data_IF_622178015618
#
_entry.id   IF_622178015618
#
_cell.length_a   1.000
_cell.length_b   1.000
_cell.length_c   1.000
_cell.angle_alpha   90.00
_cell.angle_beta   90.00
_cell.angle_gamma   90.00
#
_symmetry.space_group_name_H-M   'P 1'
#
loop_
_entity.id
_entity.type
_entity.pdbx_description
1 polymer ?
#
# COMPACT_ATOMS: atom_id res chain seq x y z
N UNK A 1 -3.69 5.15 -12.17
CA UNK A 1 -5.05 3.73 -12.13
C UNK A 1 -5.77 4.77 -11.29
N UNK A 2 -7.24 4.71 -12.14
CA UNK A 2 -8.28 5.95 -11.99
C UNK A 2 -9.02 5.14 -10.42
N UNK A 3 -9.30 5.59 -9.50
CA UNK A 3 -10.34 5.27 -8.28
C UNK A 3 -11.55 5.30 -8.68
N UNK A 4 -11.93 3.82 -8.64
CA UNK A 4 -13.75 4.06 -8.62
C UNK A 4 -14.61 4.17 -7.58
N UNK A 5 -15.51 5.35 -7.81
CA UNK A 5 -16.44 5.83 -6.77
C UNK A 5 -16.01 7.31 -6.00
N UNK A 6 -14.89 7.63 -6.34
CA UNK A 6 -13.89 8.53 -5.66
C UNK A 6 -14.85 9.93 -5.99
N UNK A 7 -15.51 10.48 -5.50
CA UNK A 7 -16.08 11.52 -5.33
C UNK A 7 -15.50 13.16 -4.63
N UNK A 8 -14.66 14.05 -5.57
CA UNK A 8 -13.92 15.01 -4.91
C UNK A 8 -14.36 16.14 -3.59
N UNK A 9 -16.08 16.48 -4.45
CA UNK A 9 -16.73 16.82 -3.53
C UNK A 9 -17.34 16.11 -2.21
N UNK A 10 -17.69 15.19 -2.23
CA UNK A 10 -17.93 14.16 -0.80
C UNK A 10 -16.59 14.00 -0.18
N UNK A 11 -15.63 14.22 0.14
CA UNK A 11 -14.22 14.01 0.66
C UNK A 11 -13.58 15.18 1.28
N UNK A 12 -13.27 15.12 2.11
CA UNK A 12 -12.77 16.02 3.61
C UNK A 12 -11.18 15.67 2.81
N UNK A 13 -10.70 16.62 2.03
CA UNK A 13 -9.65 16.98 1.19
C UNK A 13 -9.05 17.82 1.88
N UNK A 14 -9.23 18.36 2.94
CA UNK A 14 -8.59 19.26 4.00
C UNK A 14 -6.94 18.68 4.54
N UNK A 15 -7.47 17.16 5.09
CA UNK A 15 -6.35 16.95 6.00
C UNK A 15 -5.51 16.07 4.38
N UNK A 16 -5.63 16.49 3.07
CA UNK A 16 -4.90 15.77 2.22
C UNK A 16 -2.91 16.87 1.90
N UNK A 17 -2.03 16.35 2.60
CA UNK A 17 -0.89 17.42 2.19
C UNK A 17 0.01 16.55 0.46
N UNK A 18 -0.91 17.62 -0.17
CA UNK A 18 0.67 16.84 -1.27
C UNK A 18 2.15 17.56 -1.40
N UNK A 19 2.55 17.29 -2.31
CA UNK A 19 4.03 17.26 -2.19
C UNK A 19 4.33 18.43 -3.56
N UNK A 20 5.28 19.04 -3.80
CA UNK A 20 5.59 19.68 -4.55
C UNK A 20 5.56 19.43 -6.37
N UNK A 21 4.78 17.91 -6.77
CA UNK A 21 4.41 17.67 -7.54
C UNK A 21 2.65 17.44 -7.37
N UNK A 22 1.92 17.86 -6.10
CA UNK A 22 0.55 17.98 -6.24
C UNK A 22 0.21 16.51 -5.95
N UNK A 23 1.45 15.70 -5.54
CA UNK A 23 1.03 13.83 -5.16
C UNK A 23 0.84 14.13 -3.74
N UNK A 24 -0.14 12.71 -3.39
CA UNK A 24 -0.45 12.77 -1.63
C UNK A 24 -0.17 11.58 -1.58
N UNK A 25 -0.27 10.51 -0.02
CA UNK A 25 -0.31 9.15 0.38
C UNK A 25 -1.52 9.07 0.56
N UNK A 26 -1.60 7.50 0.04
CA UNK A 26 -2.98 6.96 0.54
C UNK A 26 -2.72 5.51 0.55
N UNK A 27 -3.36 4.98 1.39
CA UNK A 27 -3.02 3.08 1.94
C UNK A 27 -4.16 2.51 1.09
N UNK A 28 -3.60 1.46 0.46
CA UNK A 28 -4.27 0.28 -0.33
C UNK A 28 -4.95 -0.71 0.55
N UNK A 29 -5.81 -1.22 0.99
CA UNK A 29 -6.50 -1.95 1.97
C UNK A 29 -7.07 -3.02 1.22
N UNK A 30 -6.31 -4.46 1.39
CA UNK A 30 -7.44 -5.60 0.96
C UNK A 30 -8.69 -5.64 1.90
N UNK A 31 -9.76 -6.27 0.76
CA UNK A 31 -11.02 -6.65 1.77
C UNK A 31 -11.34 -8.34 1.15
N UNK A 32 -12.29 -8.70 2.18
CA UNK A 32 -12.47 -10.08 2.31
C UNK A 32 -13.09 -10.61 0.14
N UNK A 33 -13.50 -9.68 -0.08
CA UNK A 33 -14.59 -9.71 -1.27
C UNK A 33 -13.52 -9.61 -2.67
N UNK A 34 -12.01 -9.83 -2.43
CA UNK A 34 -11.15 -9.41 -3.46
C UNK A 34 -11.35 -8.11 -3.79
N UNK A 35 -11.85 -7.21 -3.15
CA UNK A 35 -11.34 -5.62 -3.80
C UNK A 35 -10.53 -5.27 -3.00
N UNK A 36 -10.05 -4.18 -3.52
CA UNK A 36 -8.87 -3.57 -2.56
C UNK A 36 -9.23 -1.63 -2.96
N UNK A 37 -9.41 -1.17 -1.51
CA UNK A 37 -10.23 0.06 -1.09
C UNK A 37 -9.17 0.88 -0.81
N UNK A 38 -9.01 2.19 -1.12
CA UNK A 38 -8.23 2.84 -2.04
C UNK A 38 -8.64 4.25 -0.18
N UNK A 39 -7.68 3.90 0.52
CA UNK A 39 -8.22 4.90 1.70
C UNK A 39 -7.28 6.04 2.23
N UNK A 40 -7.26 7.06 2.86
CA UNK A 40 -6.55 8.06 2.71
C UNK A 40 -5.89 7.70 4.25
N UNK A 41 -4.73 8.58 4.71
CA UNK A 41 -4.06 8.18 5.71
C UNK A 41 -5.29 8.38 7.39
N UNK A 42 -5.80 8.85 7.08
CA UNK A 42 -6.60 8.93 8.11
C UNK A 42 -7.69 7.87 8.37
N UNK A 43 -7.71 6.88 7.76
CA UNK A 43 -8.88 5.62 7.66
C UNK A 43 -10.28 5.85 6.78
N UNK A 44 -10.17 7.06 6.05
CA UNK A 44 -11.70 7.51 5.28
C UNK A 44 -11.45 6.70 3.99
N UNK A 45 -11.99 5.92 3.28
CA UNK A 45 -11.99 4.86 2.10
C UNK A 45 -12.51 6.39 1.18
N UNK A 46 -12.06 6.31 0.37
CA UNK A 46 -11.85 7.07 -0.69
C UNK A 46 -12.47 6.74 -1.96
N UNK A 47 -12.39 5.16 -1.98
CA UNK A 47 -13.39 4.50 -3.04
C UNK A 47 -12.38 3.42 -3.63
N UNK A 48 -12.25 2.48 -4.40
CA UNK A 48 -11.63 1.01 -4.92
C UNK A 48 -10.69 1.15 -6.16
N UNK A 49 -9.74 0.35 -6.17
CA UNK A 49 -9.32 0.05 -7.42
C UNK A 49 -10.00 -1.24 -8.42
N UNK A 50 -9.89 -0.88 -9.46
CA UNK A 50 -10.99 -1.92 -10.73
C UNK A 50 -10.08 -3.29 -10.57
N UNK A 51 -11.00 -3.98 -10.56
CA UNK A 51 -11.02 -5.19 -10.35
C UNK A 51 -9.98 -6.06 -10.84
N UNK A 52 -9.45 -5.65 -12.28
CA UNK A 52 -8.35 -5.64 -13.09
C UNK A 52 -7.14 -5.98 -12.31
N UNK A 53 -7.15 -4.55 -11.55
CA UNK A 53 -5.60 -4.05 -10.49
C UNK A 53 -5.86 -5.11 -9.95
N UNK A 54 -7.09 -5.65 -9.24
CA UNK A 54 -6.66 -6.23 -8.01
C UNK A 54 -6.03 -7.27 -7.77
N UNK A 55 -6.30 -8.36 -9.09
CA UNK A 55 -5.31 -9.31 -9.32
C UNK A 55 -3.73 -9.23 -9.76
N UNK A 56 -3.68 -8.23 -10.38
CA UNK A 56 -2.47 -7.79 -10.88
C UNK A 56 -1.56 -7.17 -8.56
N UNK A 57 -1.74 -6.49 -7.96
CA UNK A 57 -1.00 -6.26 -6.60
C UNK A 57 -1.86 -6.87 -5.81
N UNK A 58 -2.65 -8.11 -5.89
CA UNK A 58 -3.15 -8.47 -4.52
C UNK A 58 -1.58 -9.16 -3.85
N UNK A 59 -1.01 -10.10 -4.62
CA UNK A 59 0.53 -10.57 -4.03
C UNK A 59 1.13 -9.56 -3.03
N UNK A 60 1.46 -8.30 -3.94
CA UNK A 60 2.23 -7.38 -3.08
C UNK A 60 1.36 -6.88 -1.61
N UNK A 61 0.49 -6.60 -1.95
CA UNK A 61 -0.56 -6.12 -0.84
C UNK A 61 -0.40 -7.41 0.36
N UNK A 62 -0.67 -9.18 0.43
CA UNK A 62 -0.67 -9.50 1.14
C UNK A 62 0.46 -9.29 1.70
N UNK A 63 2.15 -9.32 1.09
CA UNK A 63 3.30 -9.25 1.66
C UNK A 63 2.99 -8.40 2.89
N UNK A 64 2.44 -6.85 2.35
CA UNK A 64 2.46 -6.12 3.44
C UNK A 64 1.94 -6.42 4.11
N UNK A 65 0.82 -6.74 4.40
CA UNK A 65 -0.30 -7.21 5.56
C UNK A 65 0.42 -8.54 6.31
N UNK A 66 1.53 -9.40 5.85
CA UNK A 66 2.02 -10.43 6.82
C UNK A 66 2.97 -9.63 7.58
N UNK A 67 3.49 -8.60 6.86
CA UNK A 67 4.95 -8.06 7.26
C UNK A 67 4.02 -7.05 8.45
N UNK A 68 3.23 -6.88 8.55
CA UNK A 68 2.33 -5.83 9.54
C UNK A 68 2.60 -4.52 9.08
N UNK A 69 2.80 -3.70 7.57
CA UNK A 69 3.27 -2.72 7.25
C UNK A 69 2.40 -2.47 6.32
N UNK A 70 1.76 -1.37 7.03
CA UNK A 70 0.94 -0.15 5.68
C UNK A 70 0.95 0.02 4.11
N UNK A 71 0.42 -0.84 3.51
CA UNK A 71 0.73 -0.39 1.90
C UNK A 71 0.58 1.05 1.61
N UNK A 72 1.42 1.61 1.80
CA UNK A 72 0.65 3.23 1.23
C UNK A 72 1.55 3.30 0.04
N UNK A 73 0.69 3.78 -1.16
CA UNK A 73 1.32 4.23 -2.14
C UNK A 73 1.05 5.87 -2.38
N UNK A 74 1.33 6.28 -3.63
CA UNK A 74 1.30 7.63 -4.39
C UNK A 74 0.21 7.69 -4.69
N UNK A 75 -0.45 9.12 -4.79
CA UNK A 75 -1.65 9.61 -6.27
C UNK A 75 -1.30 10.92 -6.32
N UNK A 76 -2.23 11.42 -7.11
CA UNK A 76 -2.43 12.23 -7.55
C UNK A 76 -3.95 12.33 -7.91
N UNK A 77 -4.30 13.59 -7.79
CA UNK A 77 -5.88 14.27 -8.66
C UNK A 77 -5.87 15.19 -10.03
N UNK A 78 -6.66 14.57 -10.78
CA UNK A 78 -6.35 15.04 -11.78
C UNK A 78 -7.77 15.02 -12.89
N UNK A 79 -7.88 16.40 -13.27
CA UNK A 79 -8.87 16.89 -14.05
C UNK A 79 -9.50 18.35 -13.11
N UNK A 80 -10.39 19.15 -13.23
CA UNK A 80 -11.23 20.17 -13.16
C UNK A 80 -11.10 20.06 -11.29
N UNK A 81 -10.99 21.34 -10.93
CA UNK A 81 -11.42 21.29 -8.89
C UNK A 81 -13.30 21.04 -9.09
N UNK A 82 -13.30 20.42 -8.58
CA UNK A 82 -14.45 20.02 -8.00
C UNK A 82 -15.71 18.66 -9.18
N UNK A 83 -14.53 18.27 -9.79
CA UNK A 83 -14.92 17.36 -10.62
C UNK A 83 -13.52 16.53 -11.10
N UNK A 84 -12.45 16.29 -9.83
CA UNK A 84 -11.05 15.81 -10.28
C UNK A 84 -11.29 14.10 -10.05
N UNK A 85 -10.55 13.50 -11.00
CA UNK A 85 -10.53 12.07 -10.74
C UNK A 85 -9.15 11.58 -9.72
N UNK A 86 -9.47 10.32 -8.74
CA UNK A 86 -8.22 9.88 -8.18
C UNK A 86 -7.51 9.14 -8.97
N UNK A 87 -6.27 9.16 -8.81
CA UNK A 87 -5.22 8.27 -9.61
C UNK A 87 -4.34 7.65 -9.05
N UNK A 88 -4.33 6.38 -8.45
CA UNK A 88 -2.87 6.09 -7.87
C UNK A 88 -1.78 5.42 -8.79
N UNK A 89 -0.76 5.68 -8.04
CA UNK A 89 0.68 5.37 -9.04
C UNK A 89 0.92 4.34 -9.30
N UNK A 90 0.94 3.82 -7.79
CA UNK A 90 0.96 2.54 -7.60
C UNK A 90 2.78 2.59 -7.02
N UNK A 91 3.65 3.43 -6.86
CA UNK A 91 4.42 3.65 -6.56
C UNK A 91 4.75 3.39 -4.82
N UNK A 92 5.43 2.42 -4.64
CA UNK A 92 5.86 2.42 -3.10
C UNK A 92 6.81 2.78 -2.80
N UNK A 93 6.83 3.63 -1.79
CA UNK A 93 8.01 4.47 -0.69
C UNK A 93 9.32 3.40 -0.51
N UNK A 94 10.30 3.55 -0.65
CA UNK A 94 11.27 2.31 -0.68
C UNK A 94 12.05 1.88 0.51
N UNK A 95 11.67 2.70 1.60
CA UNK A 95 11.26 2.36 2.68
C UNK A 95 10.57 1.52 3.10
N UNK A 96 8.84 1.58 2.38
CA UNK A 96 8.28 0.49 3.16
C UNK A 96 8.03 -1.01 1.73
N UNK A 97 8.92 -0.72 0.57
CA UNK A 97 9.49 -1.77 -0.50
C UNK A 97 10.67 -2.63 0.61
N UNK A 98 12.01 -2.04 1.03
CA UNK A 98 12.92 -2.58 2.19
C UNK A 98 11.98 -3.35 3.27
N UNK A 99 10.60 -2.84 4.13
CA UNK A 99 9.97 -3.30 4.92
C UNK A 99 9.62 -5.09 4.43
N UNK A 100 9.15 -4.98 3.59
CA UNK A 100 8.45 -6.31 3.21
C UNK A 100 9.58 -7.32 2.44
N UNK A 101 10.74 -6.73 2.22
CA UNK A 101 11.47 -7.30 1.35
C UNK A 101 12.75 -8.22 2.73
N UNK A 102 13.34 -7.58 3.80
CA UNK A 102 13.55 -7.65 5.10
C UNK A 102 13.12 -8.82 5.82
N UNK A 103 11.61 -9.14 5.48
CA UNK A 103 10.76 -9.88 6.28
C UNK A 103 11.13 -11.40 5.24
N UNK A 104 11.50 -11.39 4.39
CA UNK A 104 11.60 -12.59 3.74
C UNK A 104 13.09 -13.16 3.59
N UNK A 105 14.13 -12.14 3.89
CA UNK A 105 15.46 -12.19 4.02
C UNK A 105 15.57 -13.24 5.78
N UNK A 106 14.74 -12.66 6.60
CA UNK A 106 14.71 -12.79 8.39
C UNK A 106 14.67 -14.37 8.62
N UNK A 107 13.60 -15.24 7.68
CA UNK A 107 13.72 -16.66 7.52
C UNK A 107 14.59 -17.12 7.25
N UNK A 108 16.09 -17.22 7.27
CA UNK A 108 17.00 -17.86 6.79
C UNK A 108 18.08 -17.81 7.51
N UNK A 109 17.82 -17.78 8.56
CA UNK A 109 18.86 -17.93 9.67
C UNK A 109 18.80 -19.58 10.15
N UNK A 110 19.61 -20.05 9.72
CA UNK A 110 20.02 -21.82 9.49
C UNK A 110 20.48 -21.69 10.73
N UNK A 111 20.00 -22.65 11.73
CA UNK A 111 19.97 -23.37 12.84
C UNK A 111 21.83 -23.80 12.40
N UNK A 112 22.67 -23.23 13.38
CA UNK A 112 23.87 -24.13 13.54
C UNK A 112 23.91 -24.81 14.70
N UNK A 113 23.75 -26.36 14.69
CA UNK A 113 23.93 -27.50 15.50
C UNK A 113 25.04 -26.93 15.75
N UNK A 114 25.46 -26.64 17.35
CA UNK A 114 26.00 -26.78 18.26
C UNK A 114 26.52 -28.58 18.60
N UNK A 115 27.72 -28.94 18.04
CA UNK A 115 28.13 -30.39 18.44
C UNK A 115 28.99 -30.75 19.46
N UNK A 116 28.47 -30.86 20.79
CA UNK A 116 29.41 -31.18 22.29
C UNK A 116 30.53 -31.98 21.53
N UNK A 117 31.56 -31.00 22.60
CA UNK A 117 32.71 -31.40 22.48
C UNK A 117 33.16 -33.24 22.97
N UNK A 118 34.21 -34.08 22.35
CA UNK A 118 34.78 -34.91 22.66
C UNK A 118 36.10 -34.57 23.78
N UNK A 119 35.72 -34.50 24.82
CA UNK A 119 36.73 -34.93 25.67
C UNK A 119 37.77 -36.06 25.56
N UNK A 120 39.03 -36.28 25.64
CA UNK A 120 40.45 -37.46 25.99
C UNK A 120 41.13 -36.57 26.29
#
# INVERSE_FOLDING_TARGET
MRVEGFEERAQELAGFRPDLLGRFDVILVREADHRVSVASRGGQTLGHLPTTWVQIIGRELQRFETAGVEAVTRSTLTGTKGDRDLCVLLSWPSRDRAAIQGVTSSRRSTTTIRTPGSRT
#
